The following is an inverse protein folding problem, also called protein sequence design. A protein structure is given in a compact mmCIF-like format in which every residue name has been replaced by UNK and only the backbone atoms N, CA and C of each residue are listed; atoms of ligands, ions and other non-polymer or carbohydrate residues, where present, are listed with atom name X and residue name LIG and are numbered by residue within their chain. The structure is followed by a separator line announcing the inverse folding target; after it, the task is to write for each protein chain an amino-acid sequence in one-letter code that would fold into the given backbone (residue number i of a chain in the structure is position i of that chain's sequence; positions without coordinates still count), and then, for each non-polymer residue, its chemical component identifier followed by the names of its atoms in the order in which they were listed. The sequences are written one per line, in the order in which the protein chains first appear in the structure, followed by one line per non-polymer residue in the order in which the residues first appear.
data_IF_093340221443
#
_entry.id   IF_093340221443
#
_cell.length_a   1.000
_cell.length_b   1.000
_cell.length_c   1.000
_cell.angle_alpha   90.00
_cell.angle_beta   90.00
_cell.angle_gamma   90.00
#
_symmetry.space_group_name_H-M   'P 1'
#
loop_
_entity.id
_entity.type
_entity.pdbx_description
1 polymer ?
#
# COMPACT_ATOMS: atom_id res chain seq x y z
N UNK A 1 -23.10 1.08 -3.06
CA UNK A 1 -21.98 1.75 -2.70
C UNK A 1 -20.78 1.64 -2.12
N UNK A 2 -20.62 0.92 -0.82
CA UNK A 2 -19.34 0.07 -0.22
C UNK A 2 -18.19 -0.43 -1.42
N UNK A 3 -18.71 -1.49 -2.56
CA UNK A 3 -18.21 -1.50 -3.27
C UNK A 3 -17.29 -1.29 -4.04
N UNK A 4 -17.96 -0.07 -4.66
CA UNK A 4 -17.63 0.51 -5.95
C UNK A 4 -16.34 1.87 -5.37
N UNK A 5 -16.62 1.97 -4.25
CA UNK A 5 -15.93 3.03 -3.06
C UNK A 5 -14.38 2.14 -2.92
N UNK A 6 -14.31 0.63 -2.50
CA UNK A 6 -13.01 0.26 -2.23
C UNK A 6 -12.53 -0.18 -3.82
N UNK A 7 -13.51 -0.15 -4.32
CA UNK A 7 -12.37 -0.46 -5.54
C UNK A 7 -12.21 0.58 -6.36
N UNK A 8 -12.33 2.17 -6.46
CA UNK A 8 -11.85 3.05 -6.76
C UNK A 8 -10.63 3.62 -5.86
N UNK A 9 -10.60 2.81 -4.69
CA UNK A 9 -9.42 2.83 -3.55
C UNK A 9 -8.29 2.08 -3.83
N UNK A 10 -8.86 0.88 -4.56
CA UNK A 10 -7.75 0.11 -4.58
C UNK A 10 -7.12 0.71 -6.07
N UNK A 11 -7.72 0.82 -6.99
CA UNK A 11 -7.28 1.72 -8.65
C UNK A 11 -6.32 2.72 -8.33
N UNK A 12 -6.64 3.43 -7.38
CA UNK A 12 -5.95 4.70 -6.76
C UNK A 12 -4.80 4.22 -5.92
N UNK A 13 -4.64 3.59 -5.36
CA UNK A 13 -3.39 2.52 -4.40
C UNK A 13 -2.51 2.35 -5.84
N UNK A 14 -2.97 1.35 -6.70
CA UNK A 14 -1.72 1.21 -7.89
C UNK A 14 -1.49 2.03 -8.61
N UNK A 15 -2.18 3.39 -8.99
CA UNK A 15 -1.99 4.56 -9.42
C UNK A 15 -0.38 4.97 -8.96
N UNK A 16 -0.81 5.27 -7.19
CA UNK A 16 0.14 5.92 -6.90
C UNK A 16 1.63 5.27 -6.62
N UNK A 17 1.42 3.53 -6.17
CA UNK A 17 2.46 2.94 -7.05
C UNK A 17 3.28 3.04 -8.28
N UNK A 18 2.48 3.05 -9.38
CA UNK A 18 2.77 3.18 -10.25
C UNK A 18 3.53 4.44 -10.41
N UNK A 19 3.06 5.34 -10.22
CA UNK A 19 3.76 6.70 -9.72
C UNK A 19 5.08 6.74 -8.93
N UNK A 20 5.23 5.83 -7.89
CA UNK A 20 6.23 5.45 -7.54
C UNK A 20 7.58 5.14 -7.76
N UNK A 21 7.25 3.76 -8.84
CA UNK A 21 8.19 3.17 -9.88
C UNK A 21 8.76 4.10 -10.53
N UNK A 22 8.06 4.90 -11.00
CA UNK A 22 8.05 5.95 -11.97
C UNK A 22 9.52 6.77 -11.78
N UNK A 23 9.12 7.35 -10.51
CA UNK A 23 10.14 8.39 -9.80
C UNK A 23 11.47 7.47 -9.31
N UNK A 24 11.20 6.22 -8.80
CA UNK A 24 12.41 5.29 -8.21
C UNK A 24 13.38 5.34 -10.15
N UNK A 25 12.77 4.85 -11.31
CA UNK A 25 13.31 4.65 -12.36
C UNK A 25 14.11 5.87 -12.94
N UNK A 26 13.17 7.34 -12.47
CA UNK A 26 13.88 8.19 -12.90
C UNK A 26 14.77 8.64 -12.43
N UNK A 27 15.22 8.03 -10.76
CA UNK A 27 16.33 8.57 -10.04
C UNK A 27 17.08 7.95 -9.97
N UNK A 28 17.06 6.46 -11.13
CA UNK A 28 18.19 5.31 -10.39
C UNK A 28 18.42 4.84 -9.61
N UNK A 29 17.28 4.90 -7.94
CA UNK A 29 17.19 4.59 -6.71
C UNK A 29 17.07 3.02 -7.39
N UNK A 30 17.55 1.84 -7.80
CA UNK A 30 16.94 0.32 -7.37
C UNK A 30 16.36 -0.14 -6.59
N UNK A 31 16.91 0.38 -5.22
CA UNK A 31 16.73 -0.41 -3.89
C UNK A 31 14.97 0.40 -3.55
N UNK A 32 15.01 1.84 -4.09
CA UNK A 32 13.53 1.91 -3.82
C UNK A 32 12.46 1.31 -5.01
N UNK A 33 12.91 1.19 -6.36
CA UNK A 33 12.50 0.32 -7.31
C UNK A 33 12.04 -1.00 -7.15
N UNK A 34 13.18 -1.93 -6.40
CA UNK A 34 12.47 -2.71 -5.50
C UNK A 34 11.98 -3.03 -5.06
N UNK A 35 11.77 -2.31 -3.84
CA UNK A 35 10.69 -2.22 -2.57
C UNK A 35 9.51 -2.10 -3.10
N UNK A 36 9.02 -0.90 -4.04
CA UNK A 36 8.06 -0.76 -4.86
C UNK A 36 7.64 -1.67 -5.58
N UNK A 37 8.25 -2.71 -6.43
CA UNK A 37 7.84 -3.68 -7.13
C UNK A 37 7.27 -4.96 -5.99
N UNK A 38 7.89 -4.81 -5.05
CA UNK A 38 7.53 -6.02 -4.16
C UNK A 38 6.34 -5.17 -3.58
N UNK A 39 5.83 -4.21 -3.09
CA UNK A 39 4.43 -3.53 -2.50
C UNK A 39 3.46 -3.89 -3.44
N UNK A 40 3.38 -3.56 -4.77
CA UNK A 40 2.45 -3.75 -6.38
C UNK A 40 2.53 -5.33 -5.33
N UNK A 41 3.22 -6.57 -5.67
CA UNK A 41 2.77 -7.81 -6.15
C UNK A 41 2.40 -8.03 -4.57
N UNK A 42 3.00 -7.88 -3.42
CA UNK A 42 1.66 -7.88 -2.00
C UNK A 42 0.13 -7.47 -2.12
N UNK A 43 0.26 -6.39 -3.13
CA UNK A 43 -1.08 -5.49 -3.61
C UNK A 43 -1.94 -6.18 -4.25
N UNK A 44 -1.35 -6.38 -5.16
CA UNK A 44 -1.86 -7.56 -6.06
C UNK A 44 -2.27 -8.70 -5.56
N UNK A 45 -1.28 -9.71 -4.37
CA UNK A 45 -1.80 -10.69 -4.04
C UNK A 45 -3.00 -10.42 -3.08
N UNK A 46 -3.16 -9.22 -2.14
CA UNK A 46 -4.49 -8.87 -1.67
C UNK A 46 -5.57 -8.98 -1.95
N UNK A 47 -5.67 -8.16 -3.07
CA UNK A 47 -6.36 -8.04 -3.66
C UNK A 47 -7.55 -9.12 -4.80
N UNK A 48 -6.45 -10.23 -5.00
CA UNK A 48 -6.49 -12.26 -5.69
C UNK A 48 -7.50 -12.55 -4.74
N UNK A 49 -6.60 -12.25 -3.22
CA UNK A 49 -7.13 -13.12 -2.37
C UNK A 49 -8.77 -12.69 -1.51
N UNK A 50 -9.00 -11.27 -1.92
CA UNK A 50 -10.24 -10.93 -1.11
C UNK A 50 -11.06 -11.05 -2.49
N UNK A 51 -10.85 -11.70 -3.75
CA UNK A 51 -12.50 -11.65 -4.40
C UNK A 51 -12.29 -13.10 -4.29
N UNK A 52 -11.30 -14.03 -3.33
CA UNK A 52 -11.74 -15.24 -3.24
C UNK A 52 -12.16 -15.93 -2.29
N UNK A 53 -12.75 -15.03 -1.49
CA UNK A 53 -13.37 -15.37 0.28
C UNK A 53 -14.82 -15.34 -0.02
N UNK A 54 -15.10 -16.87 0.06
CA UNK A 54 -16.41 -17.33 0.45
C UNK A 54 -17.16 -16.87 1.56
N UNK A 55 -18.31 -15.68 1.85
CA UNK A 55 -19.17 -15.29 3.06
C UNK A 55 -19.09 -16.36 4.22
N UNK A 56 -18.79 -16.19 5.29
CA UNK A 56 -19.55 -17.01 6.65
C UNK A 56 -18.71 -16.77 7.74
N UNK A 57 -18.21 -15.38 8.23
CA UNK A 57 -17.75 -15.22 9.46
C UNK A 57 -18.13 -13.66 9.98
N UNK A 58 -19.41 -13.25 10.48
CA UNK A 58 -20.46 -12.42 10.56
C UNK A 58 -19.67 -11.82 12.04
N UNK A 59 -18.46 -11.45 12.15
CA UNK A 59 -18.07 -11.18 13.60
C UNK A 59 -16.44 -10.45 13.46
N UNK A 60 -15.41 -11.77 13.16
CA UNK A 60 -14.02 -11.53 12.57
C UNK A 60 -13.98 -10.22 11.49
N UNK A 61 -15.09 -10.30 10.62
CA UNK A 61 -15.19 -9.35 9.31
C UNK A 61 -15.57 -8.59 9.55
N UNK A 62 -16.03 -7.69 11.13
CA UNK A 62 -16.82 -6.55 11.29
C UNK A 62 -15.00 -5.99 11.96
N UNK A 63 -14.02 -6.36 12.59
CA UNK A 63 -13.13 -5.46 13.04
C UNK A 63 -12.08 -5.91 11.70
N UNK A 64 -11.99 -7.25 11.23
CA UNK A 64 -11.45 -7.14 10.03
C UNK A 64 -11.34 -5.95 8.89
N UNK A 65 -13.11 -5.83 8.71
CA UNK A 65 -13.11 -4.53 7.80
C UNK A 65 -12.56 -3.02 8.22
N UNK A 66 -13.18 -3.04 9.27
CA UNK A 66 -12.36 -1.70 10.18
C UNK A 66 -11.04 -1.17 9.88
N UNK A 67 -10.42 -2.62 10.29
CA UNK A 67 -8.49 -2.83 10.19
C UNK A 67 -8.53 -2.35 8.70
N UNK A 68 -9.04 -3.20 7.64
CA UNK A 68 -8.98 -3.43 6.16
C UNK A 68 -9.07 -1.41 6.02
N UNK A 69 -9.99 -1.41 6.17
CA UNK A 69 -10.51 -0.15 5.71
C UNK A 69 -9.69 1.86 6.41
N UNK A 70 -9.13 1.16 7.81
CA UNK A 70 -8.55 2.27 7.99
C UNK A 70 -7.04 2.14 7.38
N UNK A 71 -6.55 0.93 7.78
CA UNK A 71 -4.98 0.86 6.88
C UNK A 71 -5.42 1.07 5.46
N UNK A 72 -6.54 1.01 4.71
CA UNK A 72 -6.31 1.49 3.60
C UNK A 72 -5.94 2.78 3.32
N UNK A 73 -6.90 3.60 4.16
CA UNK A 73 -6.66 4.93 4.07
C UNK A 73 -5.55 5.79 4.39
N UNK A 74 -4.88 5.29 5.73
CA UNK A 74 -3.21 5.37 6.05
C UNK A 74 -2.39 5.33 4.69
N UNK A 75 -2.56 4.48 4.23
CA UNK A 75 -1.93 3.77 3.17
C UNK A 75 -1.84 4.91 1.98
N UNK A 76 -3.01 5.35 1.57
CA UNK A 76 -3.27 6.46 0.40
C UNK A 76 -3.03 7.54 0.87
N UNK A 77 -3.24 8.32 1.98
CA UNK A 77 -2.71 9.45 2.94
C UNK A 77 -1.54 9.73 2.93
N UNK A 78 -0.67 8.50 3.21
CA UNK A 78 0.76 8.38 3.13
C UNK A 78 1.78 8.07 2.01
N UNK A 79 0.78 7.50 1.08
CA UNK A 79 1.54 7.36 -0.42
C UNK A 79 1.41 9.15 -1.07
N UNK A 80 0.23 9.90 -0.72
CA UNK A 80 0.34 10.69 -1.33
C UNK A 80 0.88 11.72 -0.55
N UNK A 81 1.15 11.63 0.71
CA UNK A 81 2.21 12.25 1.68
C UNK A 81 3.91 12.39 0.77
N UNK A 82 3.85 10.78 0.43
CA UNK A 82 5.35 10.96 0.26
C UNK A 82 5.65 10.99 -1.38
N UNK A 83 4.34 11.02 -2.34
CA UNK A 83 4.72 11.63 -3.50
C UNK A 83 5.13 12.91 -3.89
N UNK A 84 4.26 13.37 -2.68
CA UNK A 84 4.31 15.27 -2.65
C UNK A 84 5.55 15.79 -2.38
N UNK A 85 6.32 14.91 -1.43
CA UNK A 85 7.67 15.35 -0.75
C UNK A 85 8.73 15.11 -1.82
N UNK A 86 8.61 13.84 -2.63
CA UNK A 86 9.40 13.87 -3.71
C UNK A 86 9.19 14.19 -4.60
N UNK A 87 8.21 15.00 -5.26
CA UNK A 87 7.72 15.68 -6.03
C UNK A 87 8.36 17.08 -5.87
N UNK A 88 8.34 17.77 -4.61
CA UNK A 88 9.27 18.90 -4.32
C UNK A 88 10.84 18.66 -3.99
N UNK A 89 11.02 17.20 -3.69
CA UNK A 89 12.29 17.38 -3.36
C UNK A 89 13.35 17.27 -4.84
N UNK A 90 12.74 16.23 -6.01
CA UNK A 90 12.66 16.68 -7.37
C UNK A 90 12.78 17.83 -7.50
N UNK A 91 12.00 18.88 -7.52
CA UNK A 91 11.83 19.86 -8.32
C UNK A 91 12.61 21.14 -7.60
N UNK A 92 13.14 21.20 -6.42
CA UNK A 92 13.88 22.06 -5.54
C UNK A 92 15.38 21.56 -5.70
N UNK A 93 15.89 20.42 -6.25
CA UNK A 93 17.18 19.77 -5.91
C UNK A 93 17.76 19.30 -4.35
N UNK A 94 16.53 19.19 -3.52
CA UNK A 94 16.82 19.10 -2.23
C UNK A 94 16.97 17.77 -2.14
N UNK A 95 18.55 17.27 -1.94
CA UNK A 95 18.81 15.67 -1.68
C UNK A 95 17.98 15.17 -0.44
N UNK A 96 18.34 15.88 1.20
CA UNK A 96 17.26 15.24 1.81
C UNK A 96 16.24 15.29 1.80
N UNK A 97 15.38 16.40 1.43
CA UNK A 97 13.94 15.79 1.16
C UNK A 97 13.67 14.60 0.22
N UNK A 98 14.60 13.80 -0.65
CA UNK A 98 14.24 13.06 -1.43
C UNK A 98 14.51 11.75 -0.76
N UNK A 99 15.38 11.68 0.16
CA UNK A 99 15.95 10.47 1.25
C UNK A 99 14.95 10.48 1.83
N UNK A 100 14.05 11.90 2.55
CA UNK A 100 12.63 11.21 3.46
C UNK A 100 11.99 10.65 2.27
N UNK A 101 11.42 11.34 1.43
CA UNK A 101 10.26 10.42 0.41
C UNK A 101 10.38 8.95 0.21
N UNK A 102 11.42 8.87 0.08
CA UNK A 102 12.21 7.69 -0.27
C UNK A 102 11.88 7.05 1.13
N UNK A 103 12.82 6.79 2.57
CA UNK A 103 12.59 6.63 3.43
C UNK A 103 10.59 5.96 3.75
N UNK A 104 9.74 7.23 3.34
CA UNK A 104 8.82 6.87 3.93
C UNK A 104 7.97 6.39 2.70
N UNK A 105 8.44 6.29 1.31
CA UNK A 105 7.82 5.27 0.43
C UNK A 105 8.08 3.40 1.13
N UNK A 106 9.64 3.80 1.40
CA UNK A 106 9.74 1.79 2.24
C UNK A 106 9.04 1.79 3.13
N UNK A 107 8.62 2.38 4.46
CA UNK A 107 8.18 2.37 5.07
C UNK A 107 6.63 1.89 5.02
N UNK A 108 5.64 2.53 3.84
CA UNK A 108 4.32 2.21 3.96
C UNK A 108 4.29 0.84 3.11
N UNK A 109 5.51 0.91 2.53
CA UNK A 109 5.67 -0.70 2.13
C UNK A 109 5.57 -1.68 3.43
N UNK A 110 5.98 -1.31 4.13
CA UNK A 110 6.91 -2.29 5.31
C UNK A 110 5.63 -2.46 6.30
N UNK A 111 4.97 -1.63 5.77
CA UNK A 111 3.18 -1.28 6.98
C UNK A 111 2.22 -2.10 6.01
N UNK A 112 2.35 -2.76 4.91
CA UNK A 112 1.76 -3.57 4.04
C UNK A 112 2.09 -4.69 4.35
N UNK A 113 3.64 -5.28 4.29
CA UNK A 113 3.41 -6.01 4.27
C UNK A 113 3.24 -6.33 6.37
N UNK A 114 3.64 -5.92 7.05
CA UNK A 114 3.05 -5.99 8.20
C UNK A 114 1.59 -6.50 8.47
N UNK A 115 0.89 -5.76 7.81
CA UNK A 115 -0.65 -6.08 7.62
C UNK A 115 -1.05 -7.01 7.08
N UNK A 116 -0.29 -7.59 5.89
CA UNK A 116 -0.31 -9.10 5.24
C UNK A 116 0.24 -10.27 6.20
N UNK A 117 0.94 -9.73 6.84
CA UNK A 117 1.65 -11.02 8.00
C UNK A 117 0.26 -10.98 9.11
N UNK A 118 -0.14 -10.13 9.89
CA UNK A 118 -1.32 -10.11 10.45
C UNK A 118 -2.58 -10.87 9.97
N UNK A 119 -2.80 -10.24 8.62
CA UNK A 119 -3.76 -11.28 8.40
C UNK A 119 -3.97 -12.76 7.96
N UNK A 120 -2.17 -13.13 7.48
CA UNK A 120 -2.13 -14.69 7.39
C UNK A 120 -2.36 -14.93 8.70
N UNK A 121 -1.82 -14.79 9.59
CA UNK A 121 -2.39 -15.32 11.02
C UNK A 121 -3.52 -15.20 11.00
N UNK A 122 -4.28 -14.30 11.56
CA UNK A 122 -5.60 -14.30 11.46
C UNK A 122 -6.41 -15.32 10.82
N UNK A 123 -6.33 -15.39 9.36
CA UNK A 123 -6.74 -16.48 8.53
C UNK A 123 -6.47 -17.65 8.90
N UNK A 124 -5.50 -18.41 9.09
CA UNK A 124 -5.03 -19.68 9.86
C UNK A 124 -5.63 -20.17 11.10
N UNK A 125 -5.66 -19.33 11.79
CA UNK A 125 -6.19 -19.45 12.99
C UNK A 125 -7.26 -19.21 13.41
N UNK A 126 -8.21 -18.10 12.49
CA UNK A 126 -9.34 -18.54 13.27
C UNK A 126 -10.46 -19.13 11.66
N UNK A 127 -9.91 -19.54 10.48
CA UNK A 127 -10.96 -20.11 9.25
C UNK A 127 -11.31 -19.11 8.52
N UNK A 128 -10.81 -18.20 7.96
CA UNK A 128 -10.87 -17.27 7.06
C UNK A 128 -10.24 -17.86 5.76
#
# INVERSE_FOLDING_TARGET
MKRIVSHIAMVFIIILLAGGIWIAVTSGNIDLLIFLIFGLLLFLFWIWKWLNIIIDERMVAIYEKAAVRTLKTSVIILLLFSLFILSIGYCAGASNLLVWGYALMQNIVLIMIIYLLFWLYYSRKFGA
#
